data_IF_096585729103
#
_entry.id   IF_096585729103
#
_cell.length_a   1.000
_cell.length_b   1.000
_cell.length_c   1.000
_cell.angle_alpha   90.00
_cell.angle_beta   90.00
_cell.angle_gamma   90.00
#
_symmetry.space_group_name_H-M   'P 1'
#
loop_
_entity.id
_entity.type
_entity.pdbx_description
1 polymer ?
#
# COMPACT_ATOMS: atom_id res chain seq x y z
N UNK A 1 20.97 -6.28 -50.58
CA UNK A 1 20.50 -7.65 -49.67
C UNK A 1 21.38 -7.24 -48.37
N UNK A 2 20.75 -7.08 -47.17
CA UNK A 2 21.31 -7.81 -45.85
C UNK A 2 20.11 -7.39 -44.73
N UNK A 3 20.18 -8.35 -43.87
CA UNK A 3 18.85 -8.26 -43.37
C UNK A 3 18.60 -8.36 -41.89
N UNK A 4 18.46 -7.47 -40.83
CA UNK A 4 18.13 -7.58 -39.43
C UNK A 4 19.05 -8.07 -38.41
N UNK A 5 19.06 -7.50 -37.24
CA UNK A 5 19.11 -7.37 -35.56
C UNK A 5 19.52 -6.41 -35.36
N UNK A 6 19.13 -5.96 -33.98
CA UNK A 6 18.24 -6.44 -32.85
C UNK A 6 18.30 -5.38 -31.80
N UNK A 7 17.21 -5.10 -31.07
CA UNK A 7 16.88 -3.80 -30.57
C UNK A 7 17.88 -3.58 -29.38
N UNK A 8 18.56 -1.94 -29.40
CA UNK A 8 18.76 -1.32 -27.98
C UNK A 8 18.08 -1.28 -27.27
N UNK A 9 17.91 -2.65 -26.53
CA UNK A 9 16.43 -2.38 -25.47
C UNK A 9 16.50 -0.81 -24.43
N UNK A 10 15.38 -0.71 -24.06
CA UNK A 10 15.08 0.01 -22.81
C UNK A 10 15.43 -0.37 -21.61
N UNK A 11 16.23 0.48 -21.11
CA UNK A 11 17.03 0.38 -19.49
C UNK A 11 16.29 1.13 -18.80
N UNK A 12 15.08 0.82 -18.53
CA UNK A 12 14.40 1.92 -17.01
C UNK A 12 15.48 2.14 -16.03
N UNK A 13 16.46 3.00 -15.99
CA UNK A 13 16.67 3.69 -14.72
C UNK A 13 15.67 3.99 -14.04
N UNK A 14 14.54 3.52 -13.49
CA UNK A 14 13.53 4.39 -12.96
C UNK A 14 14.28 4.22 -11.42
N UNK A 15 15.50 5.02 -11.07
CA UNK A 15 16.05 5.81 -10.03
C UNK A 15 15.57 4.65 -8.53
N UNK A 16 17.08 4.06 -8.04
CA UNK A 16 17.62 3.94 -6.82
C UNK A 16 17.29 4.27 -5.71
N UNK A 17 17.22 5.64 -5.72
CA UNK A 17 17.49 6.79 -5.03
C UNK A 17 16.13 7.07 -4.12
N UNK A 18 14.46 7.05 -4.67
CA UNK A 18 13.39 6.72 -4.05
C UNK A 18 13.56 5.78 -3.13
N UNK A 19 13.79 4.65 -3.10
CA UNK A 19 14.05 3.13 -2.78
C UNK A 19 14.44 3.36 -1.30
N UNK A 20 16.02 4.35 -1.44
CA UNK A 20 16.87 4.49 -0.34
C UNK A 20 16.14 5.44 0.50
N UNK A 21 15.23 6.55 0.22
CA UNK A 21 14.57 7.82 1.26
C UNK A 21 13.50 7.11 1.79
N UNK A 22 12.40 5.99 0.30
CA UNK A 22 11.23 5.54 1.45
C UNK A 22 11.61 4.66 2.11
N UNK A 23 12.56 3.75 2.72
CA UNK A 23 13.58 2.85 3.21
C UNK A 23 14.30 3.87 4.77
N UNK A 24 14.57 5.03 4.17
CA UNK A 24 15.14 5.56 5.13
C UNK A 24 14.12 6.84 6.09
N UNK A 25 12.49 6.83 5.91
CA UNK A 25 11.49 7.12 6.38
C UNK A 25 11.45 6.92 7.73
N UNK A 26 11.60 7.24 9.32
CA UNK A 26 11.32 6.44 10.22
C UNK A 26 9.67 6.51 10.74
N UNK A 27 10.03 5.52 11.85
CA UNK A 27 8.27 5.53 12.29
C UNK A 27 7.78 6.81 12.17
N UNK A 28 7.95 7.95 13.15
CA UNK A 28 7.37 9.03 13.80
C UNK A 28 7.42 9.44 12.64
N UNK A 29 8.30 9.99 11.34
CA UNK A 29 7.88 10.57 10.01
C UNK A 29 6.63 10.45 9.11
N UNK A 30 6.61 8.62 8.78
CA UNK A 30 5.52 8.06 8.64
C UNK A 30 4.30 8.47 8.65
N UNK A 31 3.90 8.53 10.44
CA UNK A 31 3.22 8.98 11.00
C UNK A 31 2.84 10.07 10.97
N UNK A 32 3.57 11.00 10.78
CA UNK A 32 3.65 12.41 11.05
C UNK A 32 2.92 12.96 9.37
N UNK A 33 3.53 12.40 8.52
CA UNK A 33 3.58 12.81 6.85
C UNK A 33 2.14 12.79 6.85
N UNK A 34 1.46 11.48 6.96
CA UNK A 34 0.22 11.13 6.62
C UNK A 34 -0.60 11.68 7.65
N UNK A 35 -0.68 11.50 9.23
CA UNK A 35 -1.52 12.99 9.80
C UNK A 35 -1.81 14.25 9.53
N UNK A 36 -0.23 14.85 8.69
CA UNK A 36 -0.50 16.03 8.73
C UNK A 36 -1.65 16.11 6.90
N UNK A 37 -1.17 15.20 6.16
CA UNK A 37 -2.11 15.26 4.93
C UNK A 37 -3.50 15.38 5.64
N UNK A 38 -3.78 14.25 6.16
CA UNK A 38 -5.57 14.05 6.39
C UNK A 38 -5.86 15.05 7.15
N UNK A 39 -5.04 15.69 8.34
CA UNK A 39 -5.49 16.91 9.00
C UNK A 39 -5.92 18.25 8.53
N UNK A 40 -4.72 18.22 7.20
CA UNK A 40 -4.61 19.82 5.96
C UNK A 40 -5.96 19.56 5.07
N UNK A 41 -6.56 18.40 4.91
CA UNK A 41 -7.45 17.79 3.87
C UNK A 41 -8.99 18.36 4.02
N UNK A 42 -9.63 19.36 3.12
CA UNK A 42 -11.10 19.64 3.33
C UNK A 42 -12.14 18.51 3.31
N UNK A 43 -11.21 17.54 3.21
CA UNK A 43 -12.50 16.06 3.88
C UNK A 43 -12.36 15.99 5.50
N UNK A 44 -11.49 16.09 6.15
CA UNK A 44 -11.44 15.83 7.89
C UNK A 44 -12.74 16.34 8.67
N UNK A 45 -13.21 16.00 9.56
CA UNK A 45 -13.76 16.82 10.47
C UNK A 45 -13.37 17.28 11.96
N UNK A 46 -13.61 17.97 12.28
CA UNK A 46 -12.09 18.71 13.53
C UNK A 46 -11.83 17.51 14.51
N UNK A 47 -10.84 17.19 14.67
CA UNK A 47 -10.36 16.41 15.83
C UNK A 47 -10.56 14.65 15.13
N UNK A 48 -10.88 14.44 13.69
CA UNK A 48 -10.43 13.12 13.38
C UNK A 48 -9.80 13.14 12.04
N UNK A 49 -8.79 11.94 11.47
CA UNK A 49 -8.37 11.90 9.91
C UNK A 49 -8.95 11.60 9.25
N UNK A 50 -10.66 11.69 9.67
CA UNK A 50 -11.67 11.19 8.41
C UNK A 50 -11.30 9.94 7.81
N UNK A 51 -11.26 10.05 6.43
CA UNK A 51 -10.83 8.64 5.79
C UNK A 51 -9.70 8.07 5.83
N UNK A 52 -8.80 8.83 6.19
CA UNK A 52 -7.33 8.50 6.23
C UNK A 52 -6.55 7.39 7.39
N UNK A 53 -8.45 7.44 8.12
CA UNK A 53 -8.06 6.55 9.53
C UNK A 53 -6.94 5.35 9.29
N UNK A 54 -8.20 4.60 8.23
CA UNK A 54 -7.73 3.03 7.95
C UNK A 54 -6.13 2.86 7.91
N UNK A 55 -5.87 4.20 7.33
CA UNK A 55 -4.10 3.75 6.66
C UNK A 55 -3.00 4.09 8.09
N UNK A 56 -3.82 5.30 8.91
CA UNK A 56 -3.07 5.45 9.98
C UNK A 56 -2.86 4.34 10.74
N UNK A 57 -3.86 3.59 11.21
CA UNK A 57 -4.19 2.35 11.69
C UNK A 57 -3.63 1.50 11.33
N UNK A 58 -3.30 0.82 10.34
CA UNK A 58 -2.25 -0.25 8.94
C UNK A 58 -1.34 0.63 9.42
N UNK A 59 -0.62 1.57 9.38
CA UNK A 59 0.90 2.13 9.33
C UNK A 59 1.29 1.90 10.93
N UNK A 60 0.49 2.17 11.96
CA UNK A 60 0.49 1.72 13.35
C UNK A 60 0.69 0.40 13.61
N UNK A 61 0.11 -0.73 12.73
CA UNK A 61 0.78 -2.30 13.06
C UNK A 61 1.77 -2.52 12.40
N UNK A 62 2.10 -1.80 11.06
CA UNK A 62 3.11 -2.41 10.45
C UNK A 62 4.46 -2.19 11.57
N UNK A 63 4.60 -1.01 12.21
CA UNK A 63 5.19 -0.55 13.29
C UNK A 63 5.64 -1.33 14.66
N UNK A 64 4.09 -1.48 14.96
CA UNK A 64 4.14 -2.18 16.42
C UNK A 64 4.41 -3.70 15.99
N UNK A 65 4.20 -4.22 14.67
CA UNK A 65 4.19 -5.50 14.78
C UNK A 65 6.12 -5.72 14.23
N UNK A 66 6.98 -4.72 14.28
CA UNK A 66 8.24 -4.64 14.02
C UNK A 66 8.41 -4.91 12.04
N UNK A 67 7.77 -4.70 11.60
CA UNK A 67 7.78 -4.40 10.10
C UNK A 67 8.78 -3.06 9.54
N UNK A 68 8.37 -2.18 10.77
CA UNK A 68 8.70 -0.98 10.04
C UNK A 68 9.28 -0.16 11.86
N UNK A 69 10.45 -0.87 12.05
CA UNK A 69 10.64 -0.79 13.47
C UNK A 69 11.29 0.77 13.76
N UNK A 70 11.34 0.61 14.90
CA UNK A 70 12.01 2.45 15.78
C UNK A 70 14.08 2.05 15.82
N UNK A 71 14.04 1.28 15.64
CA UNK A 71 15.27 0.71 15.51
C UNK A 71 16.03 -0.45 14.76
N UNK A 72 17.15 -0.56 14.48
CA UNK A 72 17.48 -1.14 13.41
C UNK A 72 17.19 -3.03 13.32
N UNK A 73 16.58 -3.43 12.27
CA UNK A 73 15.79 -4.63 12.29
C UNK A 73 14.58 -4.51 10.93
N UNK A 74 13.94 -4.92 11.13
CA UNK A 74 12.66 -4.96 10.66
C UNK A 74 12.89 -5.74 8.85
N UNK A 75 11.46 -5.06 7.95
CA UNK A 75 11.78 -5.50 5.97
C UNK A 75 11.84 -4.38 5.42
N UNK A 76 13.24 -4.25 4.85
CA UNK A 76 13.35 -3.47 3.49
C UNK A 76 11.97 -3.41 2.82
N UNK A 77 11.68 -4.54 2.37
CA UNK A 77 10.31 -4.58 1.54
C UNK A 77 8.64 -3.80 1.74
N UNK A 78 8.64 -3.88 3.09
CA UNK A 78 7.62 -3.51 3.73
C UNK A 78 7.86 -1.70 4.10
N UNK A 79 9.31 -1.36 4.80
CA UNK A 79 9.71 0.33 4.68
C UNK A 79 9.47 0.75 3.52
N UNK A 80 10.24 -0.03 1.89
CA UNK A 80 10.32 0.61 1.04
C UNK A 80 8.62 0.81 0.15
N UNK A 81 7.23 -0.06 0.49
CA UNK A 81 6.49 -0.24 0.00
C UNK A 81 5.48 0.47 0.62
N UNK A 82 5.33 1.13 2.09
CA UNK A 82 4.68 2.05 2.70
C UNK A 82 5.49 3.28 2.56
N UNK A 83 7.00 3.27 2.68
CA UNK A 83 7.72 4.77 2.34
C UNK A 83 7.05 5.27 1.25
N UNK A 84 6.59 5.05 -0.09
CA UNK A 84 6.91 5.20 -1.43
C UNK A 84 5.45 5.84 -1.52
N UNK A 85 4.43 5.42 -0.97
CA UNK A 85 2.97 5.78 -0.62
C UNK A 85 3.36 7.44 0.38
N UNK A 86 4.23 7.42 1.64
CA UNK A 86 4.42 8.61 2.31
C UNK A 86 5.44 9.89 1.70
N UNK A 87 6.17 9.10 0.67
CA UNK A 87 6.72 10.23 -0.35
C UNK A 87 5.78 10.87 -1.35
N UNK A 88 4.86 9.83 -1.80
CA UNK A 88 3.82 10.07 -3.14
C UNK A 88 2.66 11.58 -2.25
N UNK A 89 2.31 10.75 -1.11
CA UNK A 89 1.63 12.17 -0.28
C UNK A 89 2.16 13.43 -0.15
N UNK A 90 3.99 13.05 0.58
CA UNK A 90 4.25 14.51 0.88
C UNK A 90 4.55 14.85 -0.05
N UNK A 91 4.35 14.81 -1.68
CA UNK A 91 4.66 15.63 -2.87
C UNK A 91 3.37 16.01 -3.28
N UNK A 92 2.09 15.50 -3.13
CA UNK A 92 0.84 15.54 -3.32
C UNK A 92 0.61 16.88 -2.09
N UNK A 93 1.16 17.04 -0.70
CA UNK A 93 0.39 17.72 -0.06
C UNK A 93 1.33 18.99 0.16
N UNK A 94 2.11 19.40 -1.23
CA UNK A 94 3.26 20.30 -1.43
C UNK A 94 2.28 21.02 -2.73
N UNK A 95 1.24 20.72 -2.93
CA UNK A 95 1.03 20.67 -4.22
C UNK A 95 1.38 20.07 -5.50
N UNK A 96 2.38 19.89 -5.46
CA UNK A 96 3.23 19.11 -6.86
C UNK A 96 2.44 18.20 -7.57
N UNK A 97 2.00 19.00 -8.78
CA UNK A 97 1.33 18.08 -10.02
C UNK A 97 2.62 17.09 -10.11
N UNK A 98 2.70 15.72 -9.36
CA UNK A 98 3.74 15.20 -9.66
C UNK A 98 4.12 14.15 -11.20
N UNK A 99 5.41 13.24 -11.40
CA UNK A 99 5.66 13.29 -12.37
C UNK A 99 4.73 11.33 -12.50
N UNK A 100 4.79 10.85 -11.24
CA UNK A 100 4.10 9.67 -11.31
C UNK A 100 2.44 9.42 -11.13
N UNK A 101 1.91 8.81 -11.97
CA UNK A 101 0.46 8.50 -11.43
C UNK A 101 -0.15 8.80 -10.20
N UNK A 102 0.53 8.18 -9.40
CA UNK A 102 0.77 8.17 -7.86
C UNK A 102 0.31 9.48 -6.88
N UNK A 103 1.32 10.21 -7.07
CA UNK A 103 1.31 11.51 -6.91
C UNK A 103 -0.50 12.53 -7.28
N UNK A 104 -0.37 12.44 -8.50
CA UNK A 104 -1.79 12.88 -8.94
C UNK A 104 -3.17 12.58 -8.68
N UNK A 105 -3.03 11.03 -8.38
CA UNK A 105 -4.36 10.67 -7.98
C UNK A 105 -4.36 10.86 -6.38
N UNK A 106 -3.44 11.35 -5.82
CA UNK A 106 -3.01 12.09 -4.05
C UNK A 106 -3.79 13.38 -4.28
N UNK A 107 -3.67 14.16 -5.17
CA UNK A 107 -3.67 15.49 -5.63
C UNK A 107 -5.27 15.49 -5.64
N UNK A 108 -5.49 14.96 -6.72
CA UNK A 108 -7.15 14.44 -7.56
C UNK A 108 -8.15 13.84 -5.98
N UNK A 109 -7.71 13.42 -5.68
CA UNK A 109 -8.31 12.79 -4.07
C UNK A 109 -8.70 14.27 -2.88
N UNK A 110 -7.85 15.15 -2.89
CA UNK A 110 -8.48 16.32 -1.79
C UNK A 110 -9.37 16.89 -2.83
N UNK A 111 -9.50 16.79 -3.81
CA UNK A 111 -11.16 17.56 -4.55
C UNK A 111 -12.43 17.25 -5.21
N UNK A 112 -11.81 15.18 -5.05
CA UNK A 112 -12.76 14.64 -5.60
C UNK A 112 -13.99 15.23 -5.10
N UNK A 113 -15.15 14.60 -6.02
CA UNK A 113 -16.69 14.23 -5.34
C UNK A 113 -16.91 13.10 -4.73
N UNK A 114 -16.32 12.27 -4.92
CA UNK A 114 -16.14 10.66 -4.45
C UNK A 114 -14.88 10.72 -4.16
N UNK A 115 -14.75 11.06 -2.82
CA UNK A 115 -13.41 11.23 -2.15
C UNK A 115 -13.16 9.46 -1.81
N UNK A 116 -13.87 8.56 -0.77
CA UNK A 116 -13.48 7.14 -0.50
C UNK A 116 -13.23 6.82 -2.20
N UNK A 117 -13.62 7.12 -3.05
CA UNK A 117 -13.24 5.99 -3.73
C UNK A 117 -11.89 6.67 -4.46
N UNK A 118 -11.72 7.95 -4.75
CA UNK A 118 -10.32 8.59 -5.24
C UNK A 118 -9.17 7.85 -4.09
N UNK A 119 -9.46 8.06 -3.03
CA UNK A 119 -8.90 7.59 -1.70
C UNK A 119 -7.91 6.52 -1.93
N UNK A 120 -9.07 5.63 -2.43
CA UNK A 120 -8.85 3.98 -2.53
C UNK A 120 -7.64 3.57 -4.44
N UNK A 121 -8.32 4.62 -5.25
CA UNK A 121 -7.32 4.92 -6.38
C UNK A 121 -6.10 5.23 -5.67
N UNK A 122 -6.04 6.33 -4.77
CA UNK A 122 -4.87 7.02 -5.10
C UNK A 122 -3.85 6.14 -4.00
N UNK A 123 -4.27 5.77 -3.21
CA UNK A 123 -3.65 5.19 -2.28
C UNK A 123 -2.67 3.19 -3.02
N UNK A 124 -3.82 2.88 -4.08
CA UNK A 124 -3.76 1.82 -4.84
C UNK A 124 -2.51 1.97 -5.65
N UNK A 125 -2.37 2.97 -6.27
CA UNK A 125 -1.81 3.39 -7.35
C UNK A 125 0.11 3.78 -6.69
N UNK A 126 -0.13 4.31 -5.47
CA UNK A 126 1.15 4.00 -4.84
C UNK A 126 1.70 3.35 -4.24
N UNK A 127 0.71 1.89 -3.73
CA UNK A 127 0.90 0.70 -3.08
C UNK A 127 1.69 -0.17 -4.40
N UNK A 128 1.24 -0.66 -5.38
CA UNK A 128 1.14 -1.30 -6.87
C UNK A 128 2.67 -0.60 -7.14
N UNK A 129 2.81 0.85 -7.51
CA UNK A 129 4.08 1.38 -7.73
C UNK A 129 5.15 1.00 -6.52
N UNK A 130 4.93 1.07 -5.17
CA UNK A 130 6.27 0.59 -4.20
C UNK A 130 6.14 -0.54 -4.53
N UNK A 131 5.33 -1.62 -4.40
CA UNK A 131 5.54 -2.90 -4.91
C UNK A 131 6.05 -3.41 -5.79
N UNK A 132 5.75 -2.45 -7.24
CA UNK A 132 6.91 -2.63 -8.46
C UNK A 132 8.46 -2.24 -8.60
N UNK A 133 8.45 -1.27 -7.53
CA UNK A 133 10.22 -0.35 -7.47
C UNK A 133 10.69 -1.60 -6.52
N UNK A 134 10.21 -2.01 -5.24
CA UNK A 134 10.41 -2.86 -4.34
C UNK A 134 10.63 -4.09 -4.25
N UNK A 135 10.32 -4.76 -5.58
CA UNK A 135 10.41 -6.29 -5.88
C UNK A 135 11.25 -6.98 -5.73
N UNK A 136 12.62 -6.43 -5.84
CA UNK A 136 13.99 -7.00 -5.42
C UNK A 136 14.38 -7.20 -3.81
N UNK A 137 13.72 -7.04 -3.09
CA UNK A 137 13.67 -6.76 -1.42
C UNK A 137 12.74 -7.91 -1.30
N UNK A 138 11.39 -8.28 -1.58
CA UNK A 138 10.86 -8.73 -1.52
C UNK A 138 11.48 -10.21 -1.78
N UNK A 139 12.33 -10.39 -2.58
CA UNK A 139 13.15 -11.78 -2.93
C UNK A 139 14.05 -12.11 -1.68
N UNK A 140 14.11 -11.36 -0.75
CA UNK A 140 14.95 -11.85 0.32
C UNK A 140 14.71 -11.62 1.59
N UNK A 141 13.31 -11.20 1.19
CA UNK A 141 12.02 -12.07 2.69
C UNK A 141 11.99 -13.37 2.59
N UNK A 142 11.73 -13.81 3.63
CA UNK A 142 11.58 -14.98 4.60
C UNK A 142 9.86 -16.07 3.16
N UNK A 143 10.06 -16.94 3.00
CA UNK A 143 9.03 -17.65 2.06
C UNK A 143 7.75 -17.34 2.99
N UNK A 144 7.85 -17.51 3.98
CA UNK A 144 6.29 -16.86 4.92
C UNK A 144 5.52 -15.64 4.84
N UNK A 145 7.01 -14.38 4.64
CA UNK A 145 6.38 -13.36 4.74
C UNK A 145 5.91 -12.49 3.36
N UNK A 146 6.45 -13.29 2.43
CA UNK A 146 6.10 -13.36 0.84
C UNK A 146 5.17 -13.70 0.63
N UNK A 147 4.89 -14.65 1.39
CA UNK A 147 3.28 -15.84 1.38
C UNK A 147 1.92 -14.36 2.42
N UNK A 148 2.95 -13.94 3.11
CA UNK A 148 1.89 -12.75 3.93
C UNK A 148 1.56 -11.89 3.02
N UNK A 149 2.97 -11.07 2.71
CA UNK A 149 2.54 -10.23 2.02
C UNK A 149 1.67 -10.03 0.79
N UNK A 150 1.76 -11.05 -0.12
CA UNK A 150 0.55 -11.80 -0.95
C UNK A 150 -0.84 -11.26 -0.22
N UNK A 151 -1.04 -12.03 0.44
CA UNK A 151 -2.06 -12.22 1.08
C UNK A 151 -2.61 -10.66 1.54
N UNK A 152 -1.87 -9.70 2.59
CA UNK A 152 -2.32 -8.64 2.40
C UNK A 152 -2.69 -7.99 1.35
N UNK A 153 -1.90 -7.70 -0.09
CA UNK A 153 -1.89 -7.26 -1.25
C UNK A 153 -3.61 -7.57 -1.34
N UNK A 154 -3.70 -8.76 -1.58
CA UNK A 154 -5.21 -9.66 -2.52
C UNK A 154 -6.06 -8.63 -1.37
N UNK A 155 -6.32 -9.18 -0.18
CA UNK A 155 -6.93 -8.09 0.61
C UNK A 155 -7.22 -6.68 0.85
N UNK A 156 -6.47 -6.02 0.82
CA UNK A 156 -6.37 -4.93 0.56
C UNK A 156 -6.74 -4.49 -1.20
N UNK A 157 -6.44 -4.94 -1.57
CA UNK A 157 -6.76 -4.96 -3.17
C UNK A 157 -8.45 -4.98 -3.12
N UNK A 158 -8.79 -5.98 -2.82
CA UNK A 158 -10.19 -6.93 -2.59
C UNK A 158 -11.33 -5.68 -1.75
N UNK A 159 -10.85 -5.00 -0.89
CA UNK A 159 -11.17 -4.11 0.22
C UNK A 159 -11.15 -2.50 -0.22
N UNK A 160 -10.47 -2.33 -1.28
CA UNK A 160 -10.13 -1.25 -2.33
C UNK A 160 -11.20 -0.84 -3.25
N UNK A 161 -11.42 -2.17 -3.91
CA UNK A 161 -12.58 -2.62 -5.22
C UNK A 161 -13.97 -2.46 -4.16
N UNK A 162 -14.19 -3.00 -2.87
CA UNK A 162 -15.59 -3.55 -2.80
C UNK A 162 -15.99 -1.39 -1.99
N UNK A 163 -15.42 -0.81 -2.22
CA UNK A 163 -15.05 0.80 -1.85
C UNK A 163 -15.27 0.79 -0.33
N UNK A 164 -14.82 -0.38 0.42
CA UNK A 164 -14.93 0.01 1.79
C UNK A 164 -14.84 1.30 2.53
N UNK A 165 -15.50 1.15 3.60
CA UNK A 165 -15.44 2.85 4.02
C UNK A 165 -13.87 3.18 5.57
N UNK A 166 -12.86 3.77 5.30
CA UNK A 166 -12.10 3.72 5.90
C UNK A 166 -11.73 5.19 6.64
N UNK A 167 -12.67 5.28 7.33
CA UNK A 167 -13.04 6.44 8.35
C UNK A 167 -13.32 5.92 9.81
N UNK A 168 -13.51 4.11 10.03
CA UNK A 168 -14.32 3.77 10.86
C UNK A 168 -13.25 2.07 11.80
N UNK A 169 -13.71 1.50 12.44
CA UNK A 169 -12.45 0.75 13.04
C UNK A 169 -13.00 -0.83 12.56
N UNK A 170 -13.82 -0.51 11.40
CA UNK A 170 -14.17 -1.87 10.77
C UNK A 170 -12.62 -2.92 9.84
N UNK A 171 -11.45 -1.87 9.70
CA UNK A 171 -10.56 -2.64 8.98
C UNK A 171 -9.31 -2.67 9.71
N UNK A 172 -9.33 -1.42 11.05
CA UNK A 172 -8.36 -1.89 12.28
C UNK A 172 -8.85 -2.97 12.92
N UNK A 173 -9.82 -3.26 13.20
CA UNK A 173 -10.44 -4.69 13.90
C UNK A 173 -9.97 -5.94 12.76
N UNK A 174 -9.97 -5.78 11.43
CA UNK A 174 -9.53 -7.39 10.49
C UNK A 174 -8.21 -7.34 10.17
N UNK A 175 -7.35 -5.93 10.72
CA UNK A 175 -5.79 -6.37 11.25
C UNK A 175 -5.41 -6.75 12.10
N UNK A 176 -6.06 -6.35 13.87
CA UNK A 176 -6.07 -6.40 14.76
C UNK A 176 -6.03 -7.81 14.91
N UNK A 177 -7.49 -8.55 14.42
CA UNK A 177 -7.49 -10.03 14.73
C UNK A 177 -7.35 -10.96 13.72
N UNK A 178 -6.46 -10.53 12.39
CA UNK A 178 -5.57 -11.53 11.56
C UNK A 178 -4.20 -11.59 11.66
N UNK A 179 -3.88 -10.25 11.25
CA UNK A 179 -2.49 -10.10 10.74
C UNK A 179 -1.43 -10.49 12.25
N UNK A 180 -0.21 -11.36 11.71
CA UNK A 180 0.52 -11.44 12.94
C UNK A 180 1.29 -9.92 13.15
N UNK A 181 1.09 -9.73 14.31
CA UNK A 181 1.66 -9.03 15.35
C UNK A 181 3.52 -9.02 15.83
N UNK A 182 3.80 -9.49 14.94
CA UNK A 182 5.42 -10.19 14.87
C UNK A 182 5.90 -10.10 13.46
N UNK A 183 7.11 -9.68 13.40
CA UNK A 183 7.95 -10.01 12.09
C UNK A 183 9.29 -10.28 12.53
N UNK A 184 9.54 -11.80 11.84
CA UNK A 184 8.70 -11.94 10.44
C UNK A 184 7.66 -12.80 11.16
N UNK A 185 6.56 -13.03 10.29
CA UNK A 185 6.07 -14.11 10.04
C UNK A 185 6.27 -15.64 10.56
N UNK A 186 6.17 -16.12 11.52
CA UNK A 186 5.95 -17.33 11.95
C UNK A 186 5.13 -18.68 10.41
N UNK A 187 5.74 -19.49 10.26
CA UNK A 187 5.01 -20.82 9.03
C UNK A 187 3.58 -21.13 9.80
N UNK A 188 3.59 -21.42 11.05
CA UNK A 188 2.37 -21.84 11.60
C UNK A 188 1.19 -20.73 11.38
N UNK A 189 1.43 -19.43 11.36
CA UNK A 189 0.15 -18.44 11.52
C UNK A 189 -0.49 -18.49 9.88
N UNK A 190 0.30 -18.93 8.95
CA UNK A 190 -0.01 -18.69 7.38
C UNK A 190 -1.23 -19.74 7.15
N UNK A 191 -2.24 -20.91 7.47
CA UNK A 191 -3.18 -21.23 7.07
C UNK A 191 -4.50 -20.53 7.70
N UNK A 192 -4.65 -20.25 9.00
CA UNK A 192 -5.47 -18.94 9.44
C UNK A 192 -5.20 -17.49 8.54
N UNK A 193 -4.69 -17.47 7.80
CA UNK A 193 -4.45 -15.92 6.81
C UNK A 193 -4.81 -16.07 5.70
N UNK A 194 -4.56 -17.85 5.04
CA UNK A 194 -5.43 -18.25 3.75
C UNK A 194 -6.67 -18.24 3.75
N UNK A 195 -6.83 -18.95 4.73
CA UNK A 195 -8.34 -19.34 5.10
C UNK A 195 -8.79 -18.18 5.64
N UNK A 196 -8.48 -16.71 6.28
CA UNK A 196 -9.29 -15.57 6.10
C UNK A 196 -9.48 -15.05 5.17
N UNK A 197 -8.31 -14.93 3.73
CA UNK A 197 -8.10 -14.35 2.86
C UNK A 197 -9.64 -14.99 1.79
N UNK A 198 -9.91 -16.42 1.76
CA UNK A 198 -10.66 -17.00 0.95
C UNK A 198 -11.94 -16.48 1.69
N UNK A 199 -12.63 -16.11 2.87
CA UNK A 199 -13.77 -15.80 3.54
C UNK A 199 -13.63 -14.22 3.07
N UNK A 200 -12.81 -13.59 3.03
CA UNK A 200 -12.70 -12.08 1.97
C UNK A 200 -13.12 -12.35 1.02
N UNK A 201 -12.37 -12.72 -0.08
CA UNK A 201 -13.13 -12.80 -0.93
C UNK A 201 -14.09 -13.61 -1.81
N UNK A 202 -14.64 -14.31 -0.86
CA UNK A 202 -16.03 -14.86 -1.39
C UNK A 202 -17.31 -13.83 -0.72
N UNK A 203 -17.04 -12.66 0.11
CA UNK A 203 -17.68 -11.84 0.77
C UNK A 203 -17.67 -10.29 -0.05
N UNK A 204 -15.98 -10.06 -0.24
CA UNK A 204 -16.01 -9.30 -1.15
C UNK A 204 -15.89 -9.08 -2.66
N UNK A 205 -17.26 -9.60 -3.34
CA UNK A 205 -17.83 -9.87 -4.64
C UNK A 205 -17.74 -8.02 -5.67
N UNK A 206 -18.32 -8.07 -6.82
CA UNK A 206 -18.23 -7.04 -7.56
C UNK A 206 -19.74 -6.92 -7.82
N UNK A 207 -20.50 -5.90 -8.19
CA UNK A 207 -21.93 -5.60 -8.60
C UNK A 207 -22.28 -6.44 -9.27
N UNK A 208 -22.02 -7.71 -9.93
CA UNK A 208 -22.36 -9.01 -10.85
C UNK A 208 -22.47 -10.19 -9.96
N UNK A 209 -22.05 -9.98 -8.56
CA UNK A 209 -21.70 -11.29 -7.44
C UNK A 209 -20.56 -12.09 -8.14
N UNK A 210 -19.65 -11.17 -9.11
CA UNK A 210 -18.26 -12.35 -9.24
C UNK A 210 -17.26 -11.89 -8.46
N UNK A 211 -16.10 -13.00 -8.34
CA UNK A 211 -14.99 -12.37 -7.64
C UNK A 211 -14.22 -11.43 -8.16
N UNK A 212 -13.12 -10.48 -7.58
CA UNK A 212 -12.76 -9.75 -8.21
C UNK A 212 -11.49 -10.38 -8.77
N UNK A 213 -11.44 -9.78 -9.94
CA UNK A 213 -9.78 -10.05 -10.98
C UNK A 213 -8.62 -9.02 -10.94
N UNK A 214 -7.67 -9.19 -11.16
CA UNK A 214 -6.63 -8.63 -11.77
C UNK A 214 -6.25 -8.10 -10.09
N UNK A 215 -5.63 -9.18 -8.77
CA UNK A 215 -5.52 -8.14 -7.82
C UNK A 215 -4.71 -9.10 -7.22
N UNK A 216 -3.55 -8.50 -5.81
CA UNK A 216 -2.52 -8.88 -5.68
C UNK A 216 -1.58 -8.45 -6.11
N UNK A 217 -0.08 -8.86 -5.99
CA UNK A 217 1.13 -8.82 -6.22
C UNK A 217 1.53 -8.18 -7.17
N UNK A 218 1.32 -8.97 -8.73
CA UNK A 218 1.03 -9.01 -10.10
C UNK A 218 -0.07 -7.93 -10.65
N UNK A 219 -0.63 -7.42 -9.51
CA UNK A 219 -2.11 -6.52 -10.01
C UNK A 219 -1.77 -5.28 -11.69
N UNK A 220 -2.58 -5.41 -12.38
CA UNK A 220 -1.75 -4.65 -14.08
C UNK A 220 -3.04 -3.49 -14.04
N UNK A 221 -3.74 -3.20 -13.26
CA UNK A 221 -5.04 -2.18 -13.02
C UNK A 221 -4.05 -0.86 -12.66
N UNK A 222 -2.90 -0.43 -12.32
CA UNK A 222 -2.44 0.60 -12.12
C UNK A 222 -0.84 0.59 -12.01
N UNK A 223 -0.95 -0.17 -13.81
CA UNK A 223 0.51 0.01 -14.37
C UNK A 223 0.63 1.52 -15.29
#
# INVERSE_FOLDING_TARGET
MYNRCMGTGLTPHATAEPLAEAIALTPAARMATVEAFFAASPRSSEGSSGLGRAILDFQAWEIASGRIPTSNGGSDWWRAVNGMMVLDIAAAAQGATGPTPAIRAWVDYTTAAEPQRALWEAHQRSLHAGIRAAGALLVAESEAERRFAAIVIDVVDRTALSGSATDNDGLARLTERYYPGVYPIRPDALPALEGMREKTAARLLDPAGAPFQDVGMDSTRWA
#
